data_IF_463998733903
#
_entry.id   IF_463998733903
#
_cell.length_a   1.000
_cell.length_b   1.000
_cell.length_c   1.000
_cell.angle_alpha   90.00
_cell.angle_beta   90.00
_cell.angle_gamma   90.00
#
_symmetry.space_group_name_H-M   'P 1'
#
loop_
_entity.id
_entity.type
_entity.pdbx_description
1 polymer ?
#
# COMPACT_ATOMS: atom_id res chain seq x y z
N UNK A 1 3.26 8.56 -6.86
CA UNK A 1 4.71 7.69 -6.83
C UNK A 1 4.34 6.24 -7.32
N UNK A 2 5.50 5.78 -8.02
CA UNK A 2 5.54 4.10 -8.61
C UNK A 2 6.69 3.55 -7.27
N UNK A 3 5.94 2.50 -6.88
CA UNK A 3 6.80 1.40 -6.40
C UNK A 3 6.74 0.30 -6.82
N UNK A 4 7.74 -0.47 -7.07
CA UNK A 4 7.61 -1.73 -7.75
C UNK A 4 8.03 -2.67 -6.43
N UNK A 5 7.17 -3.73 -6.71
CA UNK A 5 7.59 -4.88 -5.87
C UNK A 5 6.87 -6.14 -6.70
N UNK A 6 7.39 -7.77 -5.73
CA UNK A 6 7.58 -8.87 -6.61
C UNK A 6 6.30 -9.03 -7.14
N UNK A 7 4.92 -8.63 -6.60
CA UNK A 7 3.62 -9.00 -6.69
C UNK A 7 2.86 -7.95 -8.08
N UNK A 8 3.21 -6.73 -8.19
CA UNK A 8 2.49 -5.71 -8.67
C UNK A 8 3.59 -4.67 -8.80
N UNK A 9 2.61 -3.22 -8.48
CA UNK A 9 2.87 -1.79 -8.27
C UNK A 9 2.47 -1.20 -7.66
N UNK A 10 2.41 0.07 -6.40
CA UNK A 10 1.98 0.36 -6.10
C UNK A 10 2.17 2.19 -6.78
N UNK A 11 1.00 2.51 -7.06
CA UNK A 11 0.88 3.86 -7.54
C UNK A 11 0.02 4.61 -6.44
N UNK A 12 1.20 5.36 -5.81
CA UNK A 12 0.89 6.21 -4.52
C UNK A 12 0.84 7.62 -4.56
N UNK A 13 -0.26 8.21 -4.07
CA UNK A 13 -0.20 9.47 -3.98
C UNK A 13 -0.49 10.18 -2.23
N UNK A 14 -0.92 11.38 -1.91
CA UNK A 14 -0.94 11.90 -0.62
C UNK A 14 -2.69 11.57 -0.39
N UNK A 15 -3.11 11.32 -1.31
CA UNK A 15 -4.58 10.79 -1.26
C UNK A 15 -5.12 9.41 -1.06
N UNK A 16 -4.33 8.73 -1.98
CA UNK A 16 -4.65 7.36 -1.93
C UNK A 16 -3.34 6.18 -2.46
N UNK A 17 -3.73 5.12 -2.32
CA UNK A 17 -2.91 4.24 -2.87
C UNK A 17 -3.74 3.57 -3.89
N UNK A 18 -3.34 3.19 -5.21
CA UNK A 18 -3.67 1.98 -6.23
C UNK A 18 -2.51 0.61 -6.03
N UNK A 19 -2.88 -0.47 -5.66
CA UNK A 19 -2.34 -1.62 -5.70
C UNK A 19 -2.53 -2.41 -7.31
N UNK A 20 -1.46 -2.46 -7.91
CA UNK A 20 -2.07 -2.98 -9.00
C UNK A 20 -1.24 -4.45 -9.28
N UNK A 21 -1.68 -5.71 -9.21
CA UNK A 21 -1.29 -6.74 -9.82
C UNK A 21 -0.61 -7.38 -10.60
N UNK A 22 0.51 -7.78 -10.74
CA UNK A 22 0.66 -8.40 -12.46
C UNK A 22 0.19 -9.72 -12.96
N UNK A 23 -0.27 -10.64 -11.49
CA UNK A 23 -0.69 -11.76 -11.91
C UNK A 23 -2.03 -11.51 -12.85
N UNK A 24 -3.24 -10.64 -12.72
CA UNK A 24 -4.22 -10.39 -13.35
C UNK A 24 -4.95 -8.58 -13.37
N UNK A 25 -5.09 -8.69 -14.58
CA UNK A 25 -6.03 -6.86 -14.28
C UNK A 25 -6.67 -6.61 -13.05
N UNK A 26 -6.00 -6.67 -11.69
CA UNK A 26 -6.83 -6.46 -10.67
C UNK A 26 -5.92 -5.39 -9.54
N UNK A 27 -7.20 -4.42 -9.55
CA UNK A 27 -6.77 -2.87 -9.12
C UNK A 27 -7.20 -2.74 -7.55
N UNK A 28 -6.71 -2.82 -6.77
CA UNK A 28 -7.04 -2.79 -4.79
C UNK A 28 -6.41 -1.16 -5.10
N UNK A 29 -7.75 -0.49 -4.57
CA UNK A 29 -7.38 0.99 -3.87
C UNK A 29 -8.20 1.18 -3.12
N UNK A 30 -8.02 2.59 -2.24
CA UNK A 30 -8.01 3.05 -0.69
C UNK A 30 -7.79 4.22 -0.70
N UNK A 31 -8.37 4.82 0.17
CA UNK A 31 -7.95 6.63 -0.02
C UNK A 31 -6.87 6.50 1.54
N UNK A 32 -6.09 7.49 1.96
CA UNK A 32 -5.44 7.49 2.44
C UNK A 32 -6.05 7.20 3.82
N UNK A 33 -6.94 7.69 4.15
CA UNK A 33 -7.75 7.79 5.54
C UNK A 33 -8.35 6.40 5.95
N UNK A 34 -8.25 5.63 5.00
CA UNK A 34 -8.30 3.90 5.29
C UNK A 34 -7.22 2.80 5.71
N UNK A 35 -5.82 3.55 5.48
CA UNK A 35 -5.01 3.05 5.24
C UNK A 35 -4.21 3.05 6.77
N UNK A 36 -3.56 1.82 6.80
CA UNK A 36 -3.11 1.07 8.27
C UNK A 36 -1.29 0.89 7.88
N UNK A 37 -0.39 0.77 8.02
CA UNK A 37 1.11 0.53 8.09
C UNK A 37 1.44 -0.07 9.06
N UNK A 38 2.28 -1.27 8.99
CA UNK A 38 2.64 -2.00 10.23
C UNK A 38 3.84 -2.05 9.36
N UNK A 39 5.00 -1.43 10.35
CA UNK A 39 6.48 -1.86 9.84
C UNK A 39 7.47 -2.96 10.05
N UNK A 40 6.46 -4.08 10.95
CA UNK A 40 7.55 -5.08 11.39
C UNK A 40 6.93 -6.07 10.25
N UNK A 41 6.56 -6.10 9.53
CA UNK A 41 6.05 -6.95 8.74
C UNK A 41 5.80 -6.46 7.18
N UNK A 42 6.16 -5.20 6.90
CA UNK A 42 6.31 -4.37 5.61
C UNK A 42 4.72 -4.70 4.88
N UNK A 43 3.39 -4.37 6.44
CA UNK A 43 2.67 -4.37 5.46
C UNK A 43 1.58 -3.30 5.57
N UNK A 44 1.01 -3.40 4.31
CA UNK A 44 -0.26 -2.28 3.92
C UNK A 44 -1.64 -2.52 4.13
N UNK A 45 -2.28 -1.89 5.09
CA UNK A 45 -3.30 -2.09 5.43
C UNK A 45 -4.51 -1.30 5.02
N UNK A 46 -5.75 -1.87 3.69
CA UNK A 46 -6.69 -1.15 3.62
C UNK A 46 -8.08 -1.57 4.32
N UNK A 47 -8.41 -0.52 5.10
CA UNK A 47 -10.12 -1.37 6.11
C UNK A 47 -10.80 -0.11 5.79
N UNK A 48 -11.74 -0.06 4.94
CA UNK A 48 -12.80 0.77 4.25
C UNK A 48 -13.96 -0.28 4.75
N UNK A 49 -14.13 -0.69 5.94
CA UNK A 49 -15.44 -1.33 6.56
C UNK A 49 -15.51 -2.56 5.66
N UNK A 50 -16.23 -2.76 5.14
CA UNK A 50 -16.71 -4.13 4.43
C UNK A 50 -15.96 -4.45 3.22
N UNK A 51 -15.20 -3.73 3.38
CA UNK A 51 -13.61 -4.31 1.97
C UNK A 51 -12.52 -3.90 2.38
N UNK A 52 -11.83 -4.95 2.31
CA UNK A 52 -10.43 -4.94 3.47
C UNK A 52 -9.26 -5.97 2.50
N UNK A 53 -8.01 -5.19 2.81
CA UNK A 53 -7.09 -6.01 1.60
C UNK A 53 -5.58 -5.31 2.66
N UNK A 54 -4.84 -6.30 2.41
CA UNK A 54 -3.36 -6.31 2.68
C UNK A 54 -2.24 -6.67 1.93
N UNK A 55 -1.19 -6.34 1.58
CA UNK A 55 -0.54 -5.86 0.79
C UNK A 55 0.99 -6.28 1.78
N UNK A 56 2.06 -7.42 1.75
CA UNK A 56 3.04 -7.24 2.24
C UNK A 56 3.85 -6.56 1.11
N UNK A 57 5.01 -5.70 1.53
CA UNK A 57 5.98 -5.19 0.56
C UNK A 57 7.20 -6.10 0.83
N UNK A 58 8.42 -5.70 -0.39
CA UNK A 58 9.28 -6.42 -0.48
C UNK A 58 10.57 -6.23 1.05
N UNK A 59 10.60 -5.17 1.08
CA UNK A 59 11.70 -4.69 1.28
C UNK A 59 11.45 -3.42 2.72
N UNK A 60 12.23 -2.68 3.16
CA UNK A 60 11.84 -1.64 4.35
C UNK A 60 11.88 -0.44 3.08
N UNK A 61 12.66 -0.66 2.04
CA UNK A 61 12.86 1.00 1.35
C UNK A 61 11.65 1.41 0.85
N UNK A 62 10.99 0.00 0.10
CA UNK A 62 9.43 0.54 -0.65
C UNK A 62 8.43 0.75 0.27
N UNK A 63 8.72 0.10 1.94
CA UNK A 63 7.43 0.79 2.55
C UNK A 63 7.59 1.94 3.24
N UNK A 64 8.63 2.35 3.64
CA UNK A 64 8.84 3.90 4.04
C UNK A 64 9.00 4.70 2.84
N UNK A 65 9.22 4.53 1.62
CA UNK A 65 8.76 4.97 0.45
C UNK A 65 7.35 5.70 0.80
N UNK A 66 6.41 4.55 0.26
CA UNK A 66 5.08 4.47 0.44
C UNK A 66 4.49 5.20 1.84
N UNK A 67 5.06 4.85 2.86
CA UNK A 67 4.49 5.86 4.47
C UNK A 67 4.61 7.79 3.98
N UNK A 68 5.97 7.56 3.64
CA UNK A 68 6.07 9.00 3.04
C UNK A 68 5.68 9.83 2.17
N UNK A 69 4.95 9.26 1.44
CA UNK A 69 4.02 9.94 0.30
C UNK A 69 2.91 9.72 0.82
N UNK A 70 2.14 8.83 1.57
CA UNK A 70 1.26 8.60 1.93
C UNK A 70 0.83 9.66 3.06
N UNK A 71 2.29 10.25 3.86
CA UNK A 71 1.99 10.98 5.36
C UNK A 71 1.66 10.20 6.66
N UNK A 72 1.67 9.17 6.42
CA UNK A 72 0.91 8.18 7.79
C UNK A 72 2.02 7.45 8.27
N UNK A 73 2.36 7.89 9.55
CA UNK A 73 2.53 6.98 10.65
C UNK A 73 2.52 5.59 10.60
N UNK A 74 3.88 4.80 10.77
CA UNK A 74 3.06 3.19 10.71
C UNK A 74 2.75 2.94 12.79
N UNK A 75 2.20 1.90 12.33
CA UNK A 75 1.74 1.36 14.09
C UNK A 75 3.03 0.52 14.32
#
# INVERSE_FOLDING_TARGET
MIIEFSQGKLVVTPFEIQCRLNVSKVVLTAMVDDIKCIAERLLIIADAGAVRWSIQLDNNQQFYETIEVLGIAPE
#
